data_IF_858589018280
#
_entry.id   IF_858589018280
#
_cell.length_a   1.000
_cell.length_b   1.000
_cell.length_c   1.000
_cell.angle_alpha   90.00
_cell.angle_beta   90.00
_cell.angle_gamma   90.00
#
_symmetry.space_group_name_H-M   'P 1'
#
loop_
_entity.id
_entity.type
_entity.pdbx_description
1 polymer ?
#
# COMPACT_ATOMS: atom_id res chain seq x y z
N UNK A 1 -1.76 -5.69 -1.54
CA UNK A 1 -3.14 -6.33 -0.42
C UNK A 1 -4.31 -6.06 -1.38
N UNK A 2 -4.71 -4.96 -2.18
CA UNK A 2 -5.87 -4.30 -2.16
C UNK A 2 -6.21 -5.53 -3.45
N UNK A 3 -5.62 -5.94 -4.04
CA UNK A 3 -6.05 -6.92 -5.21
C UNK A 3 -6.05 -8.09 -4.81
N UNK A 4 -5.51 -9.03 -3.85
CA UNK A 4 -5.84 -10.22 -3.24
C UNK A 4 -7.25 -9.57 -2.78
N UNK A 5 -7.96 -8.44 -1.59
CA UNK A 5 -9.39 -8.48 -1.98
C UNK A 5 -9.93 -8.26 -2.85
N UNK A 6 -9.81 -8.24 -4.05
CA UNK A 6 -9.89 -7.76 -5.20
C UNK A 6 -10.47 -9.08 -5.65
N UNK A 7 -9.05 -10.14 -5.88
CA UNK A 7 -9.61 -11.68 -5.74
C UNK A 7 -10.91 -12.64 -5.59
N UNK A 8 -10.55 -12.30 -4.26
CA UNK A 8 -12.18 -12.71 -2.97
C UNK A 8 -13.48 -11.93 -3.37
N UNK A 9 -13.54 -10.75 -4.41
CA UNK A 9 -14.66 -10.68 -4.02
C UNK A 9 -15.05 -10.83 -5.78
N UNK A 10 -14.10 -10.96 -6.37
CA UNK A 10 -14.58 -12.24 -7.62
C UNK A 10 -14.88 -13.43 -7.44
N UNK A 11 -14.18 -13.89 -6.54
CA UNK A 11 -14.43 -15.34 -6.32
C UNK A 11 -16.05 -15.25 -5.43
N UNK A 12 -16.73 -13.99 -5.23
CA UNK A 12 -17.61 -13.87 -4.04
C UNK A 12 -17.92 -14.43 -3.17
N UNK A 13 -16.35 -14.62 -2.56
CA UNK A 13 -16.14 -14.40 -0.97
C UNK A 13 -16.41 -13.46 0.22
N UNK A 14 -16.42 -12.36 -0.24
CA UNK A 14 -16.92 -10.90 0.20
C UNK A 14 -17.58 -9.96 -0.62
N UNK A 15 -17.65 -8.86 -0.39
CA UNK A 15 -18.22 -7.29 -1.32
C UNK A 15 -17.46 -6.36 -0.14
N UNK A 16 -17.27 -5.14 -1.08
CA UNK A 16 -16.81 -4.16 -0.58
C UNK A 16 -17.87 -3.33 0.77
N UNK A 17 -19.11 -3.47 0.47
CA UNK A 17 -20.03 -3.72 1.79
C UNK A 17 -19.96 -4.84 3.24
N UNK A 18 -19.08 -5.58 2.62
CA UNK A 18 -18.92 -6.71 4.30
C UNK A 18 -18.50 -6.46 4.70
N UNK A 19 -18.95 -6.61 6.34
CA UNK A 19 -18.48 -5.62 7.26
C UNK A 19 -17.04 -6.51 7.81
N UNK A 20 -16.28 -5.79 8.77
CA UNK A 20 -15.61 -6.32 8.87
C UNK A 20 -15.09 -7.49 10.07
N UNK A 21 -15.96 -7.50 10.79
CA UNK A 21 -17.04 -8.28 12.19
C UNK A 21 -17.38 -9.94 11.57
N UNK A 22 -17.53 -9.40 9.88
CA UNK A 22 -17.98 -10.86 9.64
C UNK A 22 -17.08 -11.75 8.75
N UNK A 23 -16.25 -10.75 8.39
CA UNK A 23 -15.03 -11.84 8.35
C UNK A 23 -13.88 -12.47 9.65
N UNK A 24 -13.67 -12.11 10.17
CA UNK A 24 -12.61 -12.14 11.41
C UNK A 24 -13.20 -12.66 12.37
N UNK A 25 -12.41 -13.54 12.96
CA UNK A 25 -13.23 -13.87 14.37
C UNK A 25 -12.18 -13.03 15.68
N UNK A 26 -12.18 -12.10 15.69
CA UNK A 26 -11.29 -11.19 16.31
C UNK A 26 -12.06 -10.43 17.18
N UNK A 27 -12.18 -10.19 18.09
CA UNK A 27 -12.94 -9.49 19.05
C UNK A 27 -12.19 -7.61 19.10
N UNK A 28 -13.23 -6.80 18.45
CA UNK A 28 -12.32 -5.64 18.36
C UNK A 28 -13.39 -4.53 19.21
N UNK A 29 -13.84 -4.75 20.66
CA UNK A 29 -14.76 -3.76 21.07
C UNK A 29 -14.57 -2.35 21.09
N UNK A 30 -13.46 -2.39 20.67
CA UNK A 30 -13.68 -0.33 20.47
C UNK A 30 -13.25 0.06 19.10
N UNK A 31 -13.38 -0.62 18.30
CA UNK A 31 -14.07 -0.25 16.94
C UNK A 31 -15.49 -0.23 16.60
N UNK A 32 -15.75 0.16 15.96
CA UNK A 32 -16.93 0.04 15.34
C UNK A 32 -17.99 -1.33 14.61
N UNK A 33 -18.81 -1.76 14.13
CA UNK A 33 -19.34 -2.78 13.98
C UNK A 33 -19.57 -2.59 12.29
N UNK A 34 -19.55 -1.09 12.22
CA UNK A 34 -20.05 -0.85 11.25
C UNK A 34 -18.75 -0.52 9.51
N UNK A 35 -17.20 -0.92 10.39
CA UNK A 35 -16.62 -0.63 9.58
C UNK A 35 -16.32 -1.50 8.57
N UNK A 36 -16.48 -1.63 7.30
CA UNK A 36 -16.38 -2.25 5.60
C UNK A 36 -15.47 -1.99 5.13
N UNK A 37 -15.45 -3.63 4.22
CA UNK A 37 -13.92 -3.50 3.50
C UNK A 37 -13.40 -2.17 2.87
N UNK A 38 -14.79 -1.88 2.03
CA UNK A 38 -14.87 -0.57 1.09
C UNK A 38 -13.66 0.67 2.55
N UNK A 39 -13.84 0.82 3.84
CA UNK A 39 -13.34 1.53 4.79
C UNK A 39 -12.47 1.03 4.86
N UNK A 40 -12.00 0.24 5.19
CA UNK A 40 -10.04 -0.35 4.89
C UNK A 40 -9.59 -0.09 3.79
N UNK A 41 -10.35 -0.32 2.55
CA UNK A 41 -9.41 -0.03 1.37
C UNK A 41 -9.04 1.38 1.07
N UNK A 42 -10.14 1.77 1.50
CA UNK A 42 -10.36 3.68 1.00
C UNK A 42 -9.72 4.47 2.38
N UNK A 43 -8.95 4.09 3.07
CA UNK A 43 -8.56 4.63 4.65
C UNK A 43 -9.80 5.50 5.12
N UNK A 44 -10.96 5.48 5.19
CA UNK A 44 -12.08 5.81 5.90
C UNK A 44 -12.70 4.99 6.76
N UNK A 45 -12.25 4.12 7.66
CA UNK A 45 -12.24 3.15 8.91
C UNK A 45 -12.84 3.85 9.81
N UNK A 46 -11.44 5.06 10.53
CA UNK A 46 -11.35 5.86 11.55
C UNK A 46 -10.40 5.10 12.65
N UNK A 47 -10.39 4.17 12.18
CA UNK A 47 -9.56 3.15 13.30
C UNK A 47 -8.10 3.97 13.94
N UNK A 48 -7.92 3.82 14.85
CA UNK A 48 -6.24 4.36 15.64
C UNK A 48 -5.37 3.79 14.59
N UNK A 49 -4.05 4.21 14.69
CA UNK A 49 -2.69 3.22 13.99
C UNK A 49 -2.11 3.12 14.99
N UNK A 50 -1.18 2.09 14.13
CA UNK A 50 0.07 1.77 14.94
C UNK A 50 1.30 2.20 14.58
N UNK A 51 1.27 3.27 13.63
CA UNK A 51 1.79 3.69 12.76
C UNK A 51 1.33 5.25 12.51
N UNK A 52 0.67 6.33 12.93
CA UNK A 52 -0.44 7.17 12.83
C UNK A 52 0.61 8.28 12.30
N UNK A 53 0.51 8.25 10.89
CA UNK A 53 1.14 9.33 10.34
C UNK A 53 0.62 10.85 10.76
N UNK A 54 -0.41 10.94 10.82
CA UNK A 54 -1.20 12.17 11.31
C UNK A 54 -0.32 12.99 13.01
N UNK A 55 0.36 12.40 13.60
CA UNK A 55 0.92 12.17 14.88
C UNK A 55 2.72 11.81 14.94
N UNK A 56 2.96 11.16 13.87
CA UNK A 56 4.47 10.90 14.20
C UNK A 56 5.29 11.71 13.12
N UNK A 57 6.29 12.44 13.72
CA UNK A 57 7.28 13.37 13.10
C UNK A 57 8.38 12.55 12.72
N UNK A 58 8.98 11.39 13.23
CA UNK A 58 9.99 10.84 13.12
C UNK A 58 9.78 8.98 12.49
N UNK A 59 9.41 8.69 11.51
CA UNK A 59 9.17 7.55 10.90
C UNK A 59 10.62 6.78 10.51
N UNK A 60 11.60 7.74 10.49
CA UNK A 60 13.09 6.27 10.54
C UNK A 60 13.02 5.81 12.14
N UNK A 61 12.96 6.69 12.94
CA UNK A 61 12.87 5.76 14.70
C UNK A 61 11.61 5.26 14.99
N UNK A 62 10.76 5.59 14.66
CA UNK A 62 9.40 4.45 15.35
C UNK A 62 9.98 3.18 15.81
N UNK A 63 9.57 2.74 17.23
CA UNK A 63 9.73 1.84 17.89
C UNK A 63 8.74 1.35 18.22
N UNK A 64 8.17 -0.21 18.33
CA UNK A 64 7.32 -0.71 18.93
C UNK A 64 7.69 -1.47 20.06
N UNK A 65 6.65 -1.68 21.20
CA UNK A 65 7.11 -3.01 22.33
C UNK A 65 7.41 -4.43 21.77
N UNK A 66 6.43 -4.99 20.84
CA UNK A 66 7.10 -5.78 20.47
C UNK A 66 8.52 -5.63 19.35
N UNK A 67 9.05 -6.57 19.46
CA UNK A 67 10.23 -6.58 18.63
C UNK A 67 10.02 -6.74 17.07
N UNK A 68 10.44 -6.16 16.19
CA UNK A 68 10.85 -6.52 14.63
C UNK A 68 10.55 -8.07 14.57
N UNK A 69 11.90 -8.34 14.39
CA UNK A 69 11.89 -9.24 14.37
C UNK A 69 10.47 -10.62 14.99
N UNK A 70 9.65 -10.22 15.28
CA UNK A 70 8.23 -10.93 15.87
C UNK A 70 7.52 -10.68 15.11
N UNK A 71 7.78 -9.78 14.15
CA UNK A 71 6.31 -8.90 13.05
C UNK A 71 6.39 -9.72 11.82
N UNK A 72 5.97 -10.66 11.17
CA UNK A 72 5.87 -11.83 10.47
C UNK A 72 5.20 -12.02 9.50
N UNK A 73 4.01 -11.75 10.06
CA UNK A 73 2.80 -11.44 8.94
C UNK A 73 1.44 -10.60 10.23
N UNK A 74 0.49 -10.49 8.99
CA UNK A 74 -0.60 -9.24 9.39
C UNK A 74 -0.95 -9.85 10.96
N UNK A 75 -1.26 -10.86 11.49
CA UNK A 75 -1.80 -10.89 12.91
C UNK A 75 -0.91 -10.59 14.11
N UNK A 76 0.32 -10.60 13.62
CA UNK A 76 1.61 -10.58 14.55
C UNK A 76 1.43 -9.23 14.87
N UNK A 77 1.22 -8.35 13.88
CA UNK A 77 0.65 -6.36 14.18
C UNK A 77 -0.47 -6.28 15.41
N UNK A 78 -1.58 -7.02 15.53
CA UNK A 78 -2.52 -7.26 16.43
C UNK A 78 -1.78 -6.39 17.69
N UNK A 79 -0.95 -7.23 17.94
CA UNK A 79 -0.24 -6.81 19.22
C UNK A 79 0.21 -5.31 19.29
N UNK A 80 0.95 -4.33 18.42
CA UNK A 80 1.09 -3.21 18.54
C UNK A 80 -0.17 -2.20 18.21
N UNK A 81 -1.25 -2.66 17.52
CA UNK A 81 -2.15 -1.91 17.65
C UNK A 81 -2.82 -0.95 19.01
N UNK A 82 -3.29 0.06 18.73
CA UNK A 82 -3.10 1.14 20.00
C UNK A 82 -4.78 0.72 20.78
N UNK A 83 -4.72 0.66 21.88
CA UNK A 83 -6.16 0.62 22.85
C UNK A 83 -6.21 1.74 23.00
N UNK A 84 -7.28 2.11 21.95
CA UNK A 84 -7.66 3.30 21.73
C UNK A 84 -8.94 3.81 21.03
N UNK A 85 -9.97 4.31 20.83
CA UNK A 85 -11.44 4.87 20.85
C UNK A 85 -11.03 5.19 18.91
N UNK A 86 -12.07 5.19 18.08
CA UNK A 86 -12.24 5.00 16.65
C UNK A 86 -11.89 6.87 16.81
N UNK A 87 -11.17 7.21 15.71
CA UNK A 87 -10.16 8.51 15.24
C UNK A 87 -11.94 9.61 14.97
N UNK A 88 -13.00 8.89 14.13
CA UNK A 88 -14.26 9.40 13.42
C UNK A 88 -15.02 8.12 13.25
N UNK A 89 -16.49 8.55 12.65
CA UNK A 89 -16.92 7.38 12.39
C UNK A 89 -16.57 6.68 10.96
N UNK A 90 -17.18 5.55 10.76
CA UNK A 90 -16.37 5.11 9.21
C UNK A 90 -17.25 5.86 8.54
N UNK A 91 -16.34 5.81 7.40
CA UNK A 91 -16.75 6.62 5.89
C UNK A 91 -16.64 8.44 6.26
N UNK A 92 -16.68 8.75 7.62
CA UNK A 92 -16.22 10.44 8.05
C UNK A 92 -15.64 11.73 7.28
N UNK A 93 -14.09 10.66 7.33
CA UNK A 93 -13.23 11.27 6.69
C UNK A 93 -12.25 10.47 6.34
N UNK A 94 -11.24 10.88 4.98
CA UNK A 94 -9.89 10.21 4.86
C UNK A 94 -8.71 10.67 5.97
N UNK A 95 -8.36 9.08 6.13
CA UNK A 95 -7.01 9.11 7.74
C UNK A 95 -6.42 8.04 7.14
N UNK A 96 -4.92 8.20 6.08
CA UNK A 96 -4.25 6.96 5.97
C UNK A 96 -3.98 6.03 7.28
N UNK A 97 -4.42 5.02 6.98
CA UNK A 97 -4.24 3.70 8.16
C UNK A 97 -3.26 2.58 8.02
N UNK A 98 -2.05 2.43 8.50
CA UNK A 98 -1.87 1.16 8.07
C UNK A 98 -2.15 0.14 8.61
N UNK A 99 -2.53 -0.11 9.49
CA UNK A 99 -3.38 -0.81 10.59
C UNK A 99 -4.68 -1.31 9.84
N UNK A 100 -5.15 -0.33 9.14
CA UNK A 100 -6.29 -0.57 7.95
C UNK A 100 -6.04 -1.85 6.79
N UNK A 101 -4.83 -1.55 6.21
CA UNK A 101 -4.37 -2.82 5.31
C UNK A 101 -3.86 -3.76 6.33
N UNK A 102 -3.44 -3.89 7.51
CA UNK A 102 -3.40 -5.00 8.11
C UNK A 102 -4.56 -5.83 8.29
N UNK A 103 -5.69 -5.13 8.91
CA UNK A 103 -6.70 -6.05 8.96
C UNK A 103 -7.31 -6.50 8.01
N UNK A 104 -7.00 -5.69 6.36
CA UNK A 104 -7.28 -6.46 5.26
C UNK A 104 -6.36 -7.88 5.04
N UNK A 105 -5.31 -8.03 5.21
CA UNK A 105 -4.17 -9.00 5.29
C UNK A 105 -5.00 -9.62 6.31
N UNK A 106 -5.62 -9.62 7.41
CA UNK A 106 -6.17 -10.80 8.25
C UNK A 106 -7.20 -11.12 7.79
N UNK A 107 -7.82 -10.32 7.74
CA UNK A 107 -9.59 -11.22 6.38
C UNK A 107 -9.35 -12.07 5.42
N UNK A 108 -7.82 -12.03 4.58
CA UNK A 108 -7.54 -12.47 3.32
C UNK A 108 -6.75 -13.83 4.33
N UNK A 109 -6.31 -13.58 5.25
CA UNK A 109 -5.59 -15.19 5.70
C UNK A 109 -7.15 -16.47 6.88
N UNK A 110 -8.08 -15.27 7.14
CA UNK A 110 -9.40 -15.69 7.59
C UNK A 110 -10.13 -16.36 6.48
N UNK A 111 -10.51 -15.88 5.21
CA UNK A 111 -10.91 -15.96 4.61
C UNK A 111 -10.46 -17.19 3.68
N UNK A 112 -9.45 -17.22 3.64
CA UNK A 112 -8.49 -18.21 2.54
C UNK A 112 -7.87 -19.45 3.58
N UNK A 113 -7.86 -19.14 5.01
CA UNK A 113 -7.11 -20.37 5.40
C UNK A 113 -5.51 -20.34 4.97
N UNK A 114 -4.50 -19.80 4.37
CA UNK A 114 -3.61 -19.29 3.88
C UNK A 114 -2.86 -18.17 4.27
N UNK A 115 -1.08 -18.43 4.39
CA UNK A 115 -0.72 -16.77 5.25
C UNK A 115 -0.72 -15.96 3.96
N UNK A 116 -0.90 -14.67 4.27
CA UNK A 116 -1.38 -13.41 3.77
C UNK A 116 -0.01 -13.55 2.84
N UNK A 117 1.27 -13.75 3.14
CA UNK A 117 2.49 -13.46 1.95
C UNK A 117 2.01 -14.75 0.94
N UNK A 118 1.75 -15.82 1.44
CA UNK A 118 1.61 -17.24 0.38
C UNK A 118 0.19 -16.98 -0.05
N UNK A 119 -0.72 -16.05 0.04
CA UNK A 119 -1.31 -15.92 -1.25
C UNK A 119 -1.44 -14.88 -2.01
N UNK A 120 -0.49 -13.92 -1.48
CA UNK A 120 -0.45 -12.73 -2.73
C UNK A 120 0.34 -12.83 -3.98
N UNK A 121 1.67 -14.26 -3.12
CA UNK A 121 2.41 -14.88 -4.41
C UNK A 121 1.48 -15.69 -5.32
N UNK A 122 1.03 -16.31 -4.34
CA UNK A 122 -0.05 -17.50 -5.52
C UNK A 122 -0.90 -17.00 -6.53
N UNK A 123 -1.69 -16.39 -5.72
CA UNK A 123 -3.18 -15.47 -6.41
C UNK A 123 -2.48 -14.43 -7.53
N UNK A 124 -1.50 -13.46 -7.11
CA UNK A 124 -1.10 -12.27 -8.03
C UNK A 124 0.21 -12.75 -8.36
N UNK A 125 1.05 -12.46 -7.91
CA UNK A 125 2.73 -12.51 -8.31
C UNK A 125 3.17 -13.87 -9.59
N UNK A 126 2.78 -14.87 -9.15
CA UNK A 126 2.81 -16.00 -10.28
C UNK A 126 2.06 -16.18 -11.43
N UNK A 127 0.80 -15.98 -11.26
CA UNK A 127 -0.25 -15.99 -12.38
C UNK A 127 0.31 -14.73 -13.78
N UNK A 128 0.84 -13.24 -12.83
CA UNK A 128 1.66 -12.51 -14.23
C UNK A 128 2.97 -12.37 -14.28
N UNK A 129 3.48 -13.51 -13.85
CA UNK A 129 5.21 -13.51 -13.79
C UNK A 129 6.10 -12.89 -13.10
N UNK A 130 5.40 -12.46 -11.90
CA UNK A 130 6.58 -11.37 -11.03
C UNK A 130 7.53 -12.50 -10.58
N UNK A 131 8.11 -12.62 -10.94
CA UNK A 131 9.54 -14.06 -10.25
C UNK A 131 10.14 -13.53 -9.32
N UNK A 132 10.13 -12.27 -9.68
CA UNK A 132 11.35 -11.41 -9.19
C UNK A 132 10.86 -9.99 -7.83
N UNK A 133 9.80 -10.46 -7.45
CA UNK A 133 8.91 -10.37 -6.21
C UNK A 133 8.80 -11.04 -5.28
N UNK A 134 8.39 -10.56 -4.09
CA UNK A 134 8.23 -11.31 -2.82
C UNK A 134 8.34 -10.82 -1.45
N UNK A 135 8.19 -11.54 -0.41
CA UNK A 135 8.01 -10.88 0.42
C UNK A 135 9.47 -11.76 1.69
N UNK A 136 10.15 -11.20 1.61
CA UNK A 136 11.57 -11.80 1.56
C UNK A 136 11.80 -11.33 3.14
N UNK A 137 12.32 -12.16 4.26
CA UNK A 137 13.08 -11.88 5.42
C UNK A 137 14.47 -11.14 5.55
N UNK A 138 14.56 -10.21 6.25
CA UNK A 138 15.56 -9.22 6.29
C UNK A 138 17.16 -10.54 6.81
N UNK A 139 16.81 -11.54 7.66
CA UNK A 139 17.81 -12.07 7.74
C UNK A 139 17.95 -13.37 6.80
N UNK A 140 17.49 -13.69 6.13
CA UNK A 140 17.18 -14.61 4.59
C UNK A 140 17.11 -13.72 3.30
N UNK A 141 17.75 -12.71 3.07
CA UNK A 141 17.29 -12.12 1.97
C UNK A 141 18.02 -12.86 0.43
N UNK A 142 17.20 -13.18 -0.50
CA UNK A 142 17.44 -14.35 -1.82
C UNK A 142 19.02 -13.06 -2.48
N UNK A 143 19.43 -13.41 -3.27
CA UNK A 143 20.86 -12.95 -3.91
C UNK A 143 19.91 -11.67 -5.29
N UNK A 144 20.51 -10.74 -5.58
CA UNK A 144 20.37 -9.45 -5.96
C UNK A 144 19.14 -9.14 -5.59
N UNK A 145 19.52 -8.59 -3.36
CA UNK A 145 18.34 -7.70 -3.00
C UNK A 145 19.21 -6.92 -1.89
N UNK A 146 18.69 -5.33 -2.51
CA UNK A 146 19.31 -4.45 -2.05
C UNK A 146 19.12 -4.25 -0.22
N UNK A 147 20.02 -3.76 0.49
CA UNK A 147 20.07 -2.89 2.06
C UNK A 147 19.27 -1.97 1.81
N UNK A 148 18.82 -1.45 2.26
CA UNK A 148 18.09 -0.02 2.89
C UNK A 148 18.69 0.76 4.00
N UNK A 149 19.43 1.62 3.17
CA UNK A 149 20.31 2.41 4.32
C UNK A 149 19.70 3.96 4.61
N UNK A 150 20.07 4.39 6.05
CA UNK A 150 19.62 5.37 6.84
C UNK A 150 20.64 5.83 7.18
N UNK A 151 21.00 7.21 7.03
CA UNK A 151 22.07 8.28 7.19
C UNK A 151 21.60 8.66 8.64
N UNK A 152 22.69 8.32 9.73
CA UNK A 152 22.46 8.68 10.98
C UNK A 152 23.66 10.07 11.67
N UNK A 153 23.81 9.86 12.36
CA UNK A 153 25.07 11.06 13.18
C UNK A 153 26.09 10.14 12.56
N UNK A 154 26.23 8.87 12.98
CA UNK A 154 27.59 7.99 12.87
C UNK A 154 27.98 7.83 11.64
N UNK A 155 27.10 8.55 10.55
CA UNK A 155 27.02 7.87 8.75
C UNK A 155 26.23 6.98 8.62
N UNK A 156 26.06 6.12 7.45
CA UNK A 156 25.13 5.45 7.30
C UNK A 156 25.08 3.94 7.48
N UNK A 157 23.98 3.67 7.88
CA UNK A 157 23.83 2.29 8.41
C UNK A 157 22.55 1.46 7.58
N UNK A 158 22.50 0.07 8.00
CA UNK A 158 21.03 -0.58 7.16
C UNK A 158 20.04 -0.65 8.38
N UNK A 159 19.08 -0.64 7.27
CA UNK A 159 17.52 -0.70 7.97
C UNK A 159 17.37 -1.51 8.55
N UNK A 160 17.95 -3.15 9.08
CA UNK A 160 17.64 -4.59 9.03
C UNK A 160 16.56 -4.62 10.79
N UNK A 161 17.08 -3.11 11.62
CA UNK A 161 16.57 -3.38 12.71
C UNK A 161 15.60 -2.17 13.37
N UNK A 162 15.04 -1.57 11.84
CA UNK A 162 13.74 0.12 11.85
C UNK A 162 12.95 -0.67 11.02
N UNK A 163 12.38 -1.83 10.45
CA UNK A 163 11.32 -2.80 9.62
C UNK A 163 11.23 -3.95 10.70
N UNK A 164 9.42 -4.34 10.23
CA UNK A 164 9.33 -5.48 10.28
C UNK A 164 10.39 -6.48 9.92
N UNK A 165 10.57 -7.93 10.34
CA UNK A 165 11.36 -8.57 9.67
C UNK A 165 11.43 -9.31 8.28
N UNK A 166 9.67 -9.42 8.11
CA UNK A 166 9.30 -9.76 7.03
C UNK A 166 8.34 -8.51 6.62
N UNK A 167 7.61 -8.06 5.43
CA UNK A 167 6.71 -7.32 4.89
C UNK A 167 5.52 -8.39 5.38
N UNK A 168 4.27 -7.71 5.29
CA UNK A 168 2.87 -7.59 5.83
C UNK A 168 2.00 -7.06 4.75
N UNK A 169 1.00 -6.96 5.04
CA UNK A 169 -0.36 -6.28 3.85
C UNK A 169 -0.62 -5.03 3.73
N UNK A 170 0.51 -4.21 4.64
CA UNK A 170 0.24 -2.23 4.80
C UNK A 170 1.63 -2.10 3.86
N UNK A 171 2.67 -2.75 4.35
CA UNK A 171 4.19 -2.86 3.17
C UNK A 171 5.02 -3.75 2.98
N UNK A 172 6.41 -3.69 3.19
CA UNK A 172 7.48 -4.46 3.01
C UNK A 172 7.56 -5.48 2.06
N UNK A 173 6.71 -5.41 1.01
CA UNK A 173 7.23 -6.07 -0.03
C UNK A 173 8.79 -6.04 -0.88
N UNK A 174 9.00 -6.71 -1.35
CA UNK A 174 10.32 -7.15 -2.25
C UNK A 174 10.36 -7.12 -3.81
N UNK A 175 10.51 -6.21 -4.90
CA UNK A 175 10.20 -6.34 -6.11
C UNK A 175 11.42 -5.66 -6.95
N UNK A 176 11.08 -5.35 -8.10
CA UNK A 176 11.57 -5.13 -9.47
C UNK A 176 11.11 -4.27 -9.81
N UNK A 177 11.73 -3.40 -10.96
CA UNK A 177 10.98 -2.17 -11.72
C UNK A 177 10.41 -3.27 -13.04
N UNK A 178 11.00 -3.94 -13.01
CA UNK A 178 9.97 -4.84 -14.41
C UNK A 178 8.83 -5.44 -14.05
N UNK A 179 9.13 -6.18 -12.20
CA UNK A 179 7.59 -6.60 -11.75
C UNK A 179 6.87 -5.74 -11.73
N UNK A 180 7.15 -4.56 -11.22
CA UNK A 180 5.91 -3.13 -11.39
C UNK A 180 5.47 -2.90 -12.52
N UNK A 181 6.48 -2.93 -13.39
CA UNK A 181 5.84 -2.75 -14.98
C UNK A 181 4.94 -4.11 -15.31
N UNK A 182 5.42 -4.99 -14.97
CA UNK A 182 4.16 -6.20 -15.12
C UNK A 182 2.66 -6.05 -14.68
N UNK A 183 2.96 -5.75 -13.14
CA UNK A 183 1.75 -5.55 -12.19
C UNK A 183 1.32 -4.44 -12.45
N UNK A 184 1.84 -3.55 -13.19
CA UNK A 184 0.86 -2.29 -13.71
C UNK A 184 -0.19 -3.09 -15.26
N UNK A 185 0.62 -2.94 -15.99
CA UNK A 185 0.13 -3.64 -17.25
C UNK A 185 -0.67 -4.99 -17.20
N UNK A 186 -0.75 -5.45 -15.86
CA UNK A 186 -1.82 -6.68 -15.63
C UNK A 186 -2.88 -6.30 -15.29
N UNK A 187 -2.39 -5.32 -14.28
CA UNK A 187 -3.85 -4.54 -13.66
C UNK A 187 -4.75 -3.95 -14.69
N UNK A 188 -4.24 -3.23 -15.51
CA UNK A 188 -5.07 -2.44 -16.52
C UNK A 188 -5.61 -3.38 -17.58
N UNK A 189 -4.54 -4.23 -18.07
CA UNK A 189 -5.42 -5.40 -18.86
C UNK A 189 -6.72 -6.88 -18.42
N UNK A 190 -6.79 -6.02 -17.14
CA UNK A 190 -7.85 -7.13 -16.63
C UNK A 190 -7.39 -8.47 -16.32
N UNK A 191 -6.01 -9.07 -16.27
CA UNK A 191 -5.14 -9.99 -15.85
C UNK A 191 -5.61 -10.54 -14.41
N UNK A 192 -5.65 -9.30 -13.84
CA UNK A 192 -5.75 -9.90 -12.08
C UNK A 192 -6.79 -10.18 -12.01
N UNK A 193 -7.87 -8.71 -11.73
CA UNK A 193 -9.59 -8.58 -11.86
C UNK A 193 -10.25 -8.55 -12.86
N UNK A 194 -11.79 -8.93 -13.04
CA UNK A 194 -12.22 -8.50 -13.96
C UNK A 194 -12.44 -6.92 -13.98
N UNK A 195 -12.65 -6.57 -15.52
CA UNK A 195 -12.61 -5.32 -15.89
C UNK A 195 -12.96 -4.01 -14.67
N UNK A 196 -14.57 -4.82 -14.69
CA UNK A 196 -15.41 -3.93 -13.84
C UNK A 196 -15.24 -3.45 -11.87
N UNK A 197 -13.53 -4.37 -11.80
CA UNK A 197 -13.54 -4.28 -10.23
C UNK A 197 -11.76 -3.26 -10.67
N UNK A 198 -11.72 -3.42 -11.75
CA UNK A 198 -10.17 -2.18 -12.05
C UNK A 198 -10.51 -1.02 -12.56
N UNK A 199 -11.71 -0.51 -13.03
CA UNK A 199 -12.42 0.59 -13.20
C UNK A 199 -13.39 1.27 -11.42
N UNK A 200 -13.41 -0.06 -10.76
CA UNK A 200 -13.86 0.76 -9.19
C UNK A 200 -12.72 1.05 -8.37
N UNK A 201 -11.49 -0.05 -8.54
CA UNK A 201 -10.71 0.33 -7.96
C UNK A 201 -9.74 1.83 -8.18
N UNK A 202 -9.92 1.95 -9.45
CA UNK A 202 -9.09 3.20 -9.96
C UNK A 202 -10.17 4.48 -10.04
N UNK A 203 -11.32 4.41 -9.31
CA UNK A 203 -12.22 5.40 -9.16
C UNK A 203 -11.79 6.51 -7.85
N UNK A 204 -12.11 7.62 -8.24
CA UNK A 204 -11.27 8.70 -7.14
C UNK A 204 -12.76 8.87 -5.99
N UNK A 205 -12.84 7.45 -5.03
CA UNK A 205 -13.90 7.45 -4.04
C UNK A 205 -13.41 8.77 -3.29
N UNK A 206 -12.57 8.95 -2.34
CA UNK A 206 -12.49 9.84 -1.54
C UNK A 206 -11.12 10.99 -1.73
N UNK A 207 -10.90 12.32 -1.08
CA UNK A 207 -10.33 13.10 -1.54
C UNK A 207 -9.47 12.95 0.09
N UNK A 208 -8.02 13.07 -0.38
CA UNK A 208 -6.96 12.32 0.74
C UNK A 208 -6.41 13.93 0.92
N UNK A 209 -6.80 15.05 0.40
CA UNK A 209 -5.89 16.56 1.17
C UNK A 209 -6.71 17.70 1.59
N UNK A 210 -6.50 18.40 2.50
CA UNK A 210 -7.23 19.59 2.80
C UNK A 210 -8.16 19.98 1.34
N UNK A 211 -9.21 20.77 1.71
CA UNK A 211 -9.95 21.75 0.44
C UNK A 211 -9.38 22.37 -0.26
N UNK A 212 -8.09 22.51 -0.47
CA UNK A 212 -7.05 23.45 -1.21
C UNK A 212 -6.70 23.24 -2.19
N UNK A 213 -6.21 22.06 -2.30
CA UNK A 213 -5.75 21.28 -3.32
C UNK A 213 -6.19 20.30 -3.69
N UNK A 214 -7.37 20.51 -4.61
CA UNK A 214 -8.60 19.52 -5.23
C UNK A 214 -7.91 18.19 -6.29
N UNK A 215 -6.62 17.67 -5.97
CA UNK A 215 -6.04 17.21 -7.10
C UNK A 215 -5.80 15.30 -6.86
N UNK A 216 -5.94 15.67 -5.17
CA UNK A 216 -5.49 14.39 -5.13
C UNK A 216 -6.83 13.60 -4.13
N UNK A 217 -6.59 12.20 -5.22
CA UNK A 217 -8.18 11.28 -4.13
C UNK A 217 -7.60 9.87 -4.09
N UNK A 218 -8.01 9.18 -3.44
CA UNK A 218 -7.82 7.57 -2.86
C UNK A 218 -8.88 6.90 -3.29
N UNK A 219 -8.94 5.43 -3.91
CA UNK A 219 -9.11 4.76 -5.13
C UNK A 219 -9.06 3.57 -3.74
N UNK A 220 -8.77 2.00 -4.27
CA UNK A 220 -9.26 1.22 -3.60
C UNK A 220 -7.95 0.70 -3.34
N UNK A 221 -6.79 1.33 -2.48
CA UNK A 221 -5.28 0.95 -2.27
C UNK A 221 -4.33 1.40 -3.82
N UNK A 222 -5.27 2.99 -4.06
CA UNK A 222 -4.27 3.15 -5.74
C UNK A 222 -4.53 4.90 -4.78
N UNK A 223 -3.60 5.43 -5.14
CA UNK A 223 -3.42 7.43 -4.97
C UNK A 223 -4.07 7.68 -6.65
N UNK A 224 -5.02 8.74 -6.66
CA UNK A 224 -5.43 9.36 -8.32
C UNK A 224 -5.03 10.56 -8.23
N UNK A 225 -3.95 11.23 -8.64
CA UNK A 225 -3.98 12.50 -9.03
C UNK A 225 -4.42 12.95 -10.43
N UNK A 226 -6.20 14.01 -10.15
CA UNK A 226 -6.28 14.50 -11.50
C UNK A 226 -6.14 15.95 -12.18
N UNK A 227 -5.87 16.15 -12.76
CA UNK A 227 -5.90 17.66 -13.36
C UNK A 227 -7.22 17.81 -14.24
N UNK A 228 -7.14 19.66 -13.98
CA UNK A 228 -7.95 20.36 -14.36
C UNK A 228 -8.79 20.28 -15.66
N UNK A 229 -8.31 18.84 -16.46
CA UNK A 229 -8.77 18.38 -18.03
C UNK A 229 -9.16 16.72 -17.52
N UNK A 230 -9.81 16.40 -16.66
CA UNK A 230 -9.92 15.41 -15.88
C UNK A 230 -9.27 13.93 -16.54
N UNK A 231 -7.92 14.13 -16.40
CA UNK A 231 -7.30 13.56 -16.85
C UNK A 231 -6.56 12.70 -15.41
N UNK A 232 -6.57 11.40 -15.37
CA UNK A 232 -5.50 10.80 -14.27
C UNK A 232 -4.66 10.20 -14.44
N UNK A 233 -3.65 10.31 -13.19
CA UNK A 233 -2.36 9.52 -13.21
C UNK A 233 -2.56 8.48 -11.43
N UNK A 234 -2.57 7.48 -12.12
CA UNK A 234 -3.16 6.38 -10.70
C UNK A 234 -1.47 5.85 -10.48
N UNK A 235 -1.20 6.04 -9.01
CA UNK A 235 -0.02 5.31 -8.51
C UNK A 235 0.05 4.67 -7.45
N UNK A 236 0.78 4.16 -6.95
CA UNK A 236 1.18 3.44 -5.45
C UNK A 236 2.57 3.73 -5.15
N UNK A 237 2.67 4.58 -3.79
CA UNK A 237 3.85 5.30 -3.37
C UNK A 237 4.15 4.51 -1.77
N UNK A 238 5.24 4.49 -2.02
CA UNK A 238 5.66 3.78 -0.33
C UNK A 238 6.61 5.05 0.47
N UNK A 239 6.97 4.95 1.69
CA UNK A 239 8.01 5.53 2.61
C UNK A 239 8.62 4.41 3.53
N UNK A 240 9.75 4.42 3.57
CA UNK A 240 10.02 3.30 5.09
C UNK A 240 11.47 3.92 5.35
N UNK A 241 12.01 3.64 6.23
CA UNK A 241 13.04 3.94 6.76
C UNK A 241 14.14 3.48 6.24
N UNK A 242 15.01 4.23 5.10
CA UNK A 242 15.52 3.55 4.36
C UNK A 242 15.22 3.11 3.00
N UNK A 243 14.12 3.20 2.94
CA UNK A 243 13.20 2.70 1.78
C UNK A 243 12.21 4.20 1.03
N UNK A 244 12.02 4.41 -0.54
CA UNK A 244 11.47 4.93 -0.85
C UNK A 244 10.92 4.32 -2.22
N UNK A 245 10.06 5.02 -2.56
CA UNK A 245 9.27 3.91 -3.61
C UNK A 245 7.96 4.98 -4.37
N UNK A 246 7.81 4.92 -5.69
CA UNK A 246 6.50 5.15 -6.75
C UNK A 246 6.38 4.21 -7.57
N UNK A 247 5.81 4.19 -8.01
CA UNK A 247 5.59 3.31 -9.39
C UNK A 247 3.86 4.06 -10.03
N UNK A 248 3.52 5.00 -11.31
CA UNK A 248 2.43 5.28 -11.97
C UNK A 248 2.30 5.21 -12.62
N UNK A 249 0.79 5.47 -13.43
CA UNK A 249 0.26 5.24 -15.21
C UNK A 249 -0.36 6.01 -15.56
N UNK A 250 -0.15 6.82 -15.75
CA UNK A 250 -0.98 7.58 -16.60
C UNK A 250 -2.15 7.20 -17.95
N UNK A 251 -3.45 6.61 -17.89
CA UNK A 251 -3.82 6.33 -19.01
C UNK A 251 -4.05 6.85 -20.61
N UNK A 252 -4.30 8.19 -20.37
CA UNK A 252 -4.61 9.08 -21.61
C UNK A 252 -3.15 9.03 -22.34
N UNK A 253 -2.17 9.10 -22.18
CA UNK A 253 -0.74 8.61 -22.70
C UNK A 253 -0.25 7.79 -22.69
N UNK A 254 -0.63 6.42 -21.73
CA UNK A 254 0.29 5.63 -21.45
C UNK A 254 1.51 5.55 -21.02
N UNK A 255 1.94 6.20 -20.44
CA UNK A 255 3.00 6.68 -19.59
C UNK A 255 2.56 6.09 -18.14
N UNK A 256 4.20 5.34 -18.16
CA UNK A 256 4.42 4.42 -17.10
C UNK A 256 5.97 5.06 -16.64
N UNK A 257 5.52 5.53 -14.75
CA UNK A 257 7.02 5.98 -14.35
C UNK A 257 7.13 5.03 -13.34
N UNK A 258 8.15 4.38 -12.90
CA UNK A 258 8.59 3.97 -11.74
C UNK A 258 9.65 4.39 -11.12
N UNK A 259 10.39 4.50 -10.02
CA UNK A 259 11.32 4.56 -9.48
C UNK A 259 11.34 3.98 -7.79
N UNK A 260 12.64 3.49 -7.45
CA UNK A 260 12.89 2.93 -6.37
C UNK A 260 14.11 2.80 -6.02
N UNK A 261 13.98 3.03 -4.35
CA UNK A 261 15.31 3.71 -4.10
C UNK A 261 15.48 2.70 -2.91
N UNK A 262 16.48 2.57 -2.31
CA UNK A 262 17.51 1.91 -1.19
C UNK A 262 17.47 2.95 0.15
N UNK A 263 17.20 4.25 -0.22
CA UNK A 263 17.07 5.38 0.93
C UNK A 263 15.58 5.74 0.96
N UNK A 264 15.54 6.66 2.24
CA UNK A 264 14.42 7.30 2.39
C UNK A 264 13.81 8.62 1.37
N UNK A 265 14.97 8.70 0.70
CA UNK A 265 14.24 9.87 -0.12
C UNK A 265 15.27 9.80 -1.33
N UNK A 266 15.40 8.86 -1.61
CA UNK A 266 16.26 8.87 -2.94
C UNK A 266 15.54 8.74 -4.18
N UNK A 267 14.11 8.45 -4.38
CA UNK A 267 13.04 8.15 -5.23
C UNK A 267 12.73 9.51 -5.88
N UNK A 268 12.25 10.79 -4.79
CA UNK A 268 11.97 11.56 -4.81
C UNK A 268 12.83 12.25 -6.07
N UNK A 269 14.01 13.31 -5.36
CA UNK A 269 14.54 14.03 -6.48
C UNK A 269 14.52 13.55 -8.01
N UNK A 270 14.49 12.19 -8.36
CA UNK A 270 14.36 11.15 -9.80
C UNK A 270 12.85 11.57 -10.38
N UNK A 271 12.01 11.10 -9.24
CA UNK A 271 10.61 11.53 -9.47
C UNK A 271 9.97 13.00 -9.95
N UNK A 272 10.98 13.80 -9.42
CA UNK A 272 10.67 15.15 -9.80
C UNK A 272 11.26 15.75 -11.04
N UNK A 273 13.15 15.02 -11.46
CA UNK A 273 13.33 15.51 -12.73
C UNK A 273 12.06 14.55 -13.58
N UNK A 274 11.94 13.37 -13.69
CA UNK A 274 11.37 12.56 -14.95
C UNK A 274 9.89 13.36 -15.03
N UNK A 275 9.35 14.13 -13.79
CA UNK A 275 8.25 14.77 -14.09
C UNK A 275 8.13 15.86 -15.36
N UNK A 276 9.58 16.43 -14.84
CA UNK A 276 9.91 17.59 -15.23
C UNK A 276 10.35 17.38 -17.02
N UNK A 277 10.84 16.48 -16.95
CA UNK A 277 11.20 16.50 -18.58
C UNK A 277 10.01 15.70 -19.42
N UNK A 278 8.95 15.03 -18.26
CA UNK A 278 7.67 14.45 -19.39
C UNK A 278 6.83 14.97 -19.83
N UNK A 279 6.93 16.36 -18.58
CA UNK A 279 6.13 17.40 -19.09
C UNK A 279 6.60 18.77 -20.46
N UNK A 280 7.94 18.43 -20.49
CA UNK A 280 8.43 19.42 -21.88
C UNK A 280 8.07 18.85 -22.86
N UNK A 281 8.36 17.44 -22.81
CA UNK A 281 8.27 16.53 -23.98
C UNK A 281 6.56 16.10 -24.48
N UNK A 282 5.64 16.58 -23.37
CA UNK A 282 3.92 17.01 -23.68
C UNK A 282 3.44 17.58 -23.89
N UNK A 283 4.10 18.54 -23.93
CA UNK A 283 3.76 20.31 -24.14
C UNK A 283 3.90 20.42 -25.53
N UNK A 284 3.01 21.14 -25.97
CA UNK A 284 2.60 21.77 -27.14
C UNK A 284 3.61 22.47 -27.56
N UNK A 285 4.30 22.05 -29.17
CA UNK A 285 5.64 23.04 -29.61
C UNK A 285 4.69 24.75 -29.46
N UNK A 286 5.58 25.53 -29.18
CA UNK A 286 5.28 27.11 -29.29
C UNK A 286 4.90 27.44 -29.93
#
# INVERSE_FOLDING_TARGET
TALAIGKLIAGQKLTFSTKLQECVTLDFPRYSPDITIKHLLTHTSGIPDYLDEETITDFENVRFHVPYYDLRGPKDYLAVFPDADMKFAPGERFSYSNGGYILLGVVIEELTGMKYQDFVEQAIFQPIGMHRSGYFAMNQLPEQTALGYIEGDEGWRTNIYNLPIVGASDGGAFTTVDDLATLRTAFWRHEIVPEALVEMYAAPYVHAEPEDEHTRYYGHGLWIKENTHGERNVYIRGGDAGVSFESSMNRANGLQVTVISNTTDGAWPVLGTIHTAVQELIAPAA
#
